data_IF_037566232610
#
_entry.id   IF_037566232610
#
_cell.length_a   1.000
_cell.length_b   1.000
_cell.length_c   1.000
_cell.angle_alpha   90.00
_cell.angle_beta   90.00
_cell.angle_gamma   90.00
#
_symmetry.space_group_name_H-M   'P 1'
#
loop_
_entity.id
_entity.type
_entity.pdbx_description
1 polymer ?
#
# COMPACT_ATOMS: atom_id res chain seq x y z
N UNK A 1 31.20 26.44 10.35
CA UNK A 1 30.72 25.53 9.98
C UNK A 1 29.53 25.43 10.54
N UNK A 2 28.31 25.61 10.16
CA UNK A 2 26.94 25.28 10.56
C UNK A 2 26.52 23.85 10.10
N UNK A 3 26.40 23.36 11.68
CA UNK A 3 26.23 21.95 11.86
C UNK A 3 24.70 21.50 11.29
N UNK A 4 24.49 21.06 10.41
CA UNK A 4 23.12 19.97 9.80
C UNK A 4 22.35 20.09 10.91
N UNK A 5 21.33 21.20 10.92
CA UNK A 5 20.40 21.04 11.98
C UNK A 5 18.91 20.62 11.29
N UNK A 6 18.80 19.69 11.79
CA UNK A 6 17.17 19.00 11.16
C UNK A 6 16.16 19.89 11.67
N UNK A 7 15.24 20.21 11.11
CA UNK A 7 14.04 21.03 11.88
C UNK A 7 12.97 20.14 10.94
N UNK A 8 12.61 20.23 10.16
CA UNK A 8 11.46 19.66 9.26
C UNK A 8 11.28 17.86 9.42
N UNK A 9 12.80 17.33 9.44
CA UNK A 9 12.67 15.73 9.31
C UNK A 9 12.56 15.14 10.69
N UNK A 10 11.28 13.93 11.53
CA UNK A 10 11.42 13.95 12.26
C UNK A 10 12.71 13.31 12.99
N UNK A 11 12.98 13.19 14.22
CA UNK A 11 14.48 13.23 14.86
C UNK A 11 14.79 11.31 14.80
N UNK A 12 13.12 10.65 15.08
CA UNK A 12 12.82 9.26 14.70
C UNK A 12 13.73 8.65 13.45
N UNK A 13 13.68 9.45 12.41
CA UNK A 13 14.12 9.18 11.52
C UNK A 13 15.94 8.66 11.42
N UNK A 14 16.61 7.58 10.97
CA UNK A 14 17.87 7.61 10.90
C UNK A 14 18.65 8.14 10.14
N UNK A 15 19.65 8.64 10.48
CA UNK A 15 20.94 9.05 9.81
C UNK A 15 21.50 8.44 8.57
N UNK A 16 21.74 7.07 9.12
CA UNK A 16 22.48 6.48 8.81
C UNK A 16 21.71 5.63 7.55
N UNK A 17 22.21 6.19 6.51
CA UNK A 17 21.64 5.53 5.24
C UNK A 17 21.48 4.27 4.98
N UNK A 18 22.01 3.12 5.47
CA UNK A 18 21.45 1.92 5.28
C UNK A 18 20.54 1.16 6.70
N UNK A 19 20.78 1.70 7.59
CA UNK A 19 19.19 1.95 8.61
C UNK A 19 18.02 2.59 7.71
N UNK A 20 17.80 3.25 7.28
CA UNK A 20 17.17 4.18 6.91
C UNK A 20 16.95 2.97 5.49
N UNK A 21 17.40 2.55 4.59
CA UNK A 21 17.05 1.34 3.39
C UNK A 21 16.47 0.53 4.45
N UNK A 22 17.00 -0.28 4.77
CA UNK A 22 16.47 -1.16 6.11
C UNK A 22 14.75 -1.11 6.11
N UNK A 23 14.99 -0.12 6.67
CA UNK A 23 12.95 0.47 7.16
C UNK A 23 12.53 0.10 6.51
N UNK A 24 12.89 1.14 5.01
CA UNK A 24 11.79 1.24 4.26
C UNK A 24 11.70 0.10 3.29
N UNK A 25 12.67 -1.25 2.86
CA UNK A 25 12.43 -2.60 2.64
C UNK A 25 10.99 -3.02 3.92
N UNK A 26 11.34 -3.04 5.02
CA UNK A 26 10.56 -3.24 6.07
C UNK A 26 9.55 -3.31 5.79
N UNK A 27 9.18 -2.01 5.77
CA UNK A 27 7.74 -1.18 5.48
C UNK A 27 7.31 -1.67 4.01
N UNK A 28 7.75 -1.87 2.97
CA UNK A 28 7.57 -2.62 1.86
C UNK A 28 7.05 -3.91 1.73
N UNK A 29 7.90 -5.17 2.32
CA UNK A 29 7.29 -6.32 3.08
C UNK A 29 6.30 -6.32 3.64
N UNK A 30 6.41 -4.99 5.00
CA UNK A 30 5.02 -5.49 5.72
C UNK A 30 3.78 -5.14 5.11
N UNK A 31 3.67 -3.81 4.17
CA UNK A 31 2.44 -3.77 3.35
C UNK A 31 2.21 -4.56 2.58
N UNK A 32 3.37 -4.98 1.30
CA UNK A 32 2.83 -6.52 0.63
C UNK A 32 2.48 -6.97 1.51
N UNK A 33 2.93 -7.75 2.41
CA UNK A 33 2.38 -9.05 3.40
C UNK A 33 1.03 -9.10 4.01
N UNK A 34 0.59 -7.84 4.63
CA UNK A 34 -0.89 -6.98 4.80
C UNK A 34 -1.41 -7.15 3.70
N UNK A 35 -1.36 -6.50 2.46
CA UNK A 35 -2.45 -7.34 1.23
C UNK A 35 -2.32 -8.81 0.70
N UNK A 36 -1.44 -9.45 0.69
CA UNK A 36 -1.35 -10.82 0.65
C UNK A 36 -2.29 -11.59 1.46
N UNK A 37 -2.18 -11.34 2.76
CA UNK A 37 -2.68 -12.05 3.77
C UNK A 37 -4.75 -11.59 3.35
N UNK A 38 -4.77 -9.95 3.75
CA UNK A 38 -6.20 -9.61 3.14
C UNK A 38 -6.88 -10.23 2.14
N UNK A 39 -6.31 -10.68 1.27
CA UNK A 39 -6.60 -10.64 -0.09
C UNK A 39 -6.82 -12.50 -0.02
N UNK A 40 -6.07 -13.35 0.80
CA UNK A 40 -6.16 -14.79 1.07
C UNK A 40 -6.88 -15.33 1.90
N UNK A 41 -7.22 -14.74 3.20
CA UNK A 41 -8.14 -15.23 4.34
C UNK A 41 -9.14 -15.96 3.95
N UNK A 42 -10.13 -15.48 2.86
CA UNK A 42 -11.06 -15.67 2.67
C UNK A 42 -10.88 -17.29 1.69
N UNK A 43 -9.74 -17.67 0.92
CA UNK A 43 -9.52 -19.22 0.87
C UNK A 43 -10.07 -20.03 1.68
N UNK A 44 -9.07 -19.71 2.91
CA UNK A 44 -9.51 -20.74 4.45
C UNK A 44 -10.95 -20.35 4.81
N UNK A 45 -11.12 -18.85 4.97
CA UNK A 45 -12.53 -18.90 6.01
C UNK A 45 -13.70 -19.89 5.09
N UNK A 46 -13.63 -20.12 3.95
CA UNK A 46 -14.58 -20.68 3.17
C UNK A 46 -15.09 -21.92 3.22
N UNK A 47 -14.03 -22.48 3.71
CA UNK A 47 -13.94 -23.84 3.61
C UNK A 47 -13.73 -24.38 5.80
N UNK A 48 -14.25 -23.43 6.20
CA UNK A 48 -14.41 -23.74 7.88
C UNK A 48 -16.00 -24.03 7.80
N UNK A 49 -16.54 -25.07 8.50
CA UNK A 49 -17.99 -25.72 9.00
C UNK A 49 -18.72 -24.61 10.01
N UNK A 50 -17.61 -23.80 10.92
CA UNK A 50 -17.86 -23.31 11.63
C UNK A 50 -18.05 -21.35 11.35
N UNK A 51 -17.44 -21.17 10.43
CA UNK A 51 -18.13 -20.16 9.48
C UNK A 51 -19.28 -20.33 8.71
N UNK A 52 -19.25 -21.35 7.48
CA UNK A 52 -20.36 -21.31 6.89
C UNK A 52 -21.70 -21.70 7.50
N UNK A 53 -21.53 -22.71 8.73
CA UNK A 53 -22.88 -22.73 9.57
C UNK A 53 -23.38 -21.98 9.92
N UNK A 54 -22.10 -20.44 10.78
CA UNK A 54 -22.32 -19.76 11.75
C UNK A 54 -23.46 -18.42 11.05
N UNK A 55 -22.87 -18.51 9.29
CA UNK A 55 -23.61 -17.28 8.31
C UNK A 55 -24.47 -17.64 7.75
N UNK A 56 -25.10 -19.48 7.64
CA UNK A 56 -25.59 -20.13 6.94
C UNK A 56 -25.59 -19.47 5.17
N UNK A 57 -24.19 -19.94 5.12
CA UNK A 57 -23.70 -19.40 3.92
C UNK A 57 -24.94 -20.34 2.29
N UNK A 58 -25.30 -19.66 1.63
CA UNK A 58 -25.15 -19.95 0.28
C UNK A 58 -24.14 -19.93 -1.09
N UNK A 59 -24.08 -20.77 -2.40
CA UNK A 59 -22.96 -19.91 -3.36
C UNK A 59 -23.33 -18.61 -3.73
N UNK A 60 -24.30 -18.25 -3.90
CA UNK A 60 -24.36 -16.48 -4.14
C UNK A 60 -23.26 -15.81 -2.56
N UNK A 61 -23.85 -16.41 -1.31
CA UNK A 61 -23.60 -15.14 -0.64
C UNK A 61 -21.53 -15.04 -0.04
N UNK A 62 -21.46 -16.48 -0.69
CA UNK A 62 -19.78 -16.81 -1.07
C UNK A 62 -19.35 -16.67 -1.53
N UNK A 63 -19.86 -16.46 -2.85
CA UNK A 63 -19.02 -15.46 -4.41
C UNK A 63 -19.18 -13.82 -3.47
N UNK A 64 -20.12 -13.53 -2.89
CA UNK A 64 -19.92 -12.26 -2.41
C UNK A 64 -19.33 -11.52 -1.49
N UNK A 65 -19.03 -13.02 -0.60
CA UNK A 65 -17.65 -12.77 0.66
C UNK A 65 -16.28 -12.53 -0.36
N UNK A 66 -16.54 -12.99 -1.09
CA UNK A 66 -15.18 -13.00 -2.13
C UNK A 66 -14.77 -12.04 -2.76
N UNK A 67 -15.70 -11.20 -3.58
CA UNK A 67 -15.96 -9.85 -3.97
C UNK A 67 -16.19 -9.26 -3.60
N UNK A 68 -16.61 -8.98 -1.97
CA UNK A 68 -16.43 -7.68 -1.04
C UNK A 68 -15.35 -6.59 -1.25
N UNK A 69 -13.81 -7.52 -0.80
CA UNK A 69 -12.60 -6.56 -1.00
C UNK A 69 -12.57 -5.87 -2.26
N UNK A 70 -12.63 -6.68 -3.35
CA UNK A 70 -12.37 -6.39 -4.97
C UNK A 70 -13.44 -5.21 -5.01
N UNK A 71 -14.79 -5.12 -5.02
CA UNK A 71 -15.65 -4.09 -4.89
C UNK A 71 -15.13 -2.61 -3.64
N UNK A 72 -14.59 -3.05 -2.56
CA UNK A 72 -13.97 -1.88 -1.95
C UNK A 72 -12.87 -1.15 -2.53
N UNK A 73 -12.01 -2.60 -3.50
CA UNK A 73 -10.98 -2.10 -4.60
C UNK A 73 -11.54 -0.74 -5.77
N UNK A 74 -12.72 -1.35 -6.03
CA UNK A 74 -13.19 -0.71 -7.15
C UNK A 74 -13.65 1.19 -6.31
N UNK A 75 -14.49 1.32 -5.27
CA UNK A 75 -14.85 2.19 -4.56
C UNK A 75 -13.76 2.95 -4.09
N UNK A 76 -12.34 2.72 -3.96
CA UNK A 76 -11.61 3.24 -3.79
C UNK A 76 -10.62 4.30 -4.93
N UNK A 77 -10.92 3.49 -6.15
CA UNK A 77 -10.37 3.94 -7.35
C UNK A 77 -10.07 5.52 -7.45
N UNK A 78 -11.61 6.14 -7.65
CA UNK A 78 -11.39 7.21 -7.90
C UNK A 78 -10.36 8.28 -6.69
N UNK A 79 -10.34 7.57 -5.62
CA UNK A 79 -9.95 8.65 -4.19
C UNK A 79 -8.30 8.50 -4.36
N UNK A 80 -7.62 7.27 -5.01
CA UNK A 80 -6.63 6.50 -5.04
C UNK A 80 -5.15 7.53 -5.15
N UNK A 81 -5.74 8.73 -6.39
CA UNK A 81 -4.58 9.62 -6.45
C UNK A 81 -4.93 10.92 -6.02
N UNK A 82 -5.76 11.66 -5.83
CA UNK A 82 -6.27 12.80 -4.82
C UNK A 82 -5.76 12.85 -3.40
N UNK A 83 -5.73 11.50 -3.13
CA UNK A 83 -5.73 11.81 -1.47
C UNK A 83 -3.76 11.35 -1.28
N UNK A 84 -3.23 10.76 -1.96
CA UNK A 84 -1.96 11.06 -1.60
C UNK A 84 -1.32 12.03 -2.46
N UNK A 85 -1.57 12.67 -3.42
CA UNK A 85 -1.44 14.19 -4.34
C UNK A 85 -1.54 15.41 -3.42
N UNK A 86 -2.78 15.19 -2.02
CA UNK A 86 -3.03 16.13 -1.24
C UNK A 86 -2.74 16.28 -0.04
N UNK A 87 -2.50 14.73 0.43
CA UNK A 87 -1.92 14.64 1.70
C UNK A 87 -0.48 14.10 1.91
N UNK A 88 0.33 13.11 0.78
CA UNK A 88 1.30 13.10 0.61
C UNK A 88 1.16 11.50 0.84
N UNK A 89 2.24 10.75 0.50
CA UNK A 89 2.14 9.10 0.60
C UNK A 89 2.40 8.37 1.68
N UNK A 90 3.35 8.84 2.42
CA UNK A 90 3.34 8.16 4.35
C UNK A 90 2.12 8.60 4.84
N UNK A 91 1.59 9.81 4.78
CA UNK A 91 0.06 10.16 5.37
C UNK A 91 -1.37 9.15 4.47
N UNK A 92 -1.32 9.06 3.24
CA UNK A 92 -2.09 8.42 2.53
C UNK A 92 -2.11 7.09 3.39
N UNK A 93 -0.63 6.10 3.34
CA UNK A 93 -0.25 4.88 4.03
C UNK A 93 -1.21 4.75 5.47
N UNK A 94 -0.52 6.43 6.12
CA UNK A 94 -1.18 5.88 7.25
C UNK A 94 -2.95 5.67 7.59
N UNK A 95 -3.71 6.98 6.77
CA UNK A 95 -5.05 7.20 6.35
C UNK A 95 -5.70 5.36 6.17
N UNK A 96 -5.11 4.83 5.24
CA UNK A 96 -5.44 3.45 4.66
C UNK A 96 -5.54 2.56 5.57
N UNK A 97 -4.63 2.74 6.73
CA UNK A 97 -4.65 1.60 7.43
C UNK A 97 -5.50 1.82 8.75
N UNK A 98 -5.55 3.12 9.17
CA UNK A 98 -7.54 3.45 9.85
C UNK A 98 -8.52 2.95 9.19
N UNK A 99 -8.24 2.96 8.38
CA UNK A 99 -9.68 2.16 7.24
C UNK A 99 -9.63 0.52 7.52
N UNK A 100 -8.66 0.44 6.51
CA UNK A 100 -8.83 -0.96 7.13
C UNK A 100 -8.64 -1.48 8.87
N UNK A 101 -8.23 -0.85 10.02
CA UNK A 101 -8.55 -1.37 11.05
C UNK A 101 -9.82 -1.19 11.62
N UNK A 102 -10.69 -0.02 11.17
CA UNK A 102 -12.38 -0.08 11.21
C UNK A 102 -12.86 -1.34 10.57
N UNK A 103 -12.83 -1.63 9.30
CA UNK A 103 -12.80 -3.00 8.77
C UNK A 103 -12.69 -4.42 9.43
N UNK A 104 -11.40 -4.57 9.87
CA UNK A 104 -11.07 -5.57 10.35
C UNK A 104 -11.93 -5.82 11.59
N UNK A 105 -12.35 -4.40 12.65
CA UNK A 105 -13.01 -4.42 13.65
C UNK A 105 -14.68 -5.13 12.87
N UNK A 106 -14.85 -4.17 12.60
CA UNK A 106 -16.54 -5.02 12.02
C UNK A 106 -16.41 -6.42 11.30
N UNK A 107 -15.03 -6.88 10.64
CA UNK A 107 -14.96 -8.36 9.84
C UNK A 107 -15.32 -9.55 11.19
N UNK A 108 -14.02 -8.93 12.46
CA UNK A 108 -14.27 -9.84 13.53
C UNK A 108 -15.68 -9.61 14.20
N UNK A 109 -16.05 -8.72 14.74
CA UNK A 109 -16.71 -8.40 15.43
C UNK A 109 -18.69 -9.12 14.91
N UNK A 110 -18.49 -9.27 13.84
CA UNK A 110 -19.49 -9.95 12.23
C UNK A 110 -20.65 -10.29 13.38
N UNK A 111 -21.82 -10.19 13.49
CA UNK A 111 -23.29 -11.18 13.45
C UNK A 111 -23.92 -11.60 12.98
N UNK A 112 -23.73 -10.92 11.47
CA UNK A 112 -24.43 -11.23 10.54
C UNK A 112 -23.38 -10.98 9.27
N UNK A 113 -23.67 -11.99 8.25
CA UNK A 113 -23.20 -11.80 6.76
C UNK A 113 -23.02 -10.37 6.17
N UNK A 114 -24.25 -9.32 6.37
CA UNK A 114 -23.93 -7.92 5.76
C UNK A 114 -22.74 -7.47 6.46
N UNK A 115 -22.50 -7.80 7.59
CA UNK A 115 -21.63 -7.05 8.78
C UNK A 115 -20.33 -7.35 8.18
N UNK A 116 -20.25 -8.70 8.01
CA UNK A 116 -19.13 -9.03 7.38
C UNK A 116 -18.84 -8.56 5.92
N UNK A 117 -19.56 -8.54 4.75
CA UNK A 117 -19.30 -8.04 3.70
C UNK A 117 -18.77 -6.32 3.56
N UNK A 118 -19.36 -5.75 4.51
CA UNK A 118 -19.02 -4.59 4.52
C UNK A 118 -17.93 -4.22 5.28
N UNK A 119 -17.49 -4.94 6.32
CA UNK A 119 -16.12 -4.89 6.78
C UNK A 119 -15.08 -5.22 5.69
N UNK A 120 -15.39 -6.16 4.44
CA UNK A 120 -14.39 -6.35 3.64
C UNK A 120 -14.49 -5.67 2.42
N UNK A 121 -15.40 -4.84 2.71
CA UNK A 121 -16.05 -3.54 1.61
C UNK A 121 -14.85 -2.41 2.22
N UNK A 122 -14.93 -2.79 2.91
CA UNK A 122 -13.73 -1.24 4.18
C UNK A 122 -12.57 -1.10 4.12
N UNK A 123 -11.88 -2.79 4.29
CA UNK A 123 -10.80 -3.53 4.17
C UNK A 123 -10.49 -3.02 2.79
N UNK A 124 -10.99 -3.93 1.40
CA UNK A 124 -10.76 -3.60 0.42
C UNK A 124 -9.90 -1.59 -0.35
N UNK A 125 -10.93 -0.69 0.38
CA UNK A 125 -11.37 0.62 0.25
C UNK A 125 -9.57 0.84 0.63
N UNK A 126 -9.39 0.64 2.01
CA UNK A 126 -8.42 0.97 2.36
C UNK A 126 -6.73 0.49 1.71
N UNK A 127 -7.10 -0.68 1.60
CA UNK A 127 -5.85 -1.79 1.49
C UNK A 127 -5.87 -1.23 -0.49
N UNK A 128 -6.52 -0.70 -1.02
CA UNK A 128 -6.77 -0.16 -2.48
C UNK A 128 -5.75 1.35 -2.51
N UNK A 129 -5.90 2.14 -1.39
CA UNK A 129 -4.99 3.36 -1.30
C UNK A 129 -3.82 3.34 -0.67
N UNK A 130 -3.28 2.08 0.32
CA UNK A 130 -2.13 1.73 0.80
C UNK A 130 -0.93 1.13 0.01
N UNK A 131 -1.72 -0.17 -1.24
CA UNK A 131 -1.52 -0.57 -2.60
C UNK A 131 -0.75 0.66 -3.54
N UNK A 132 -1.88 1.61 -3.76
CA UNK A 132 -0.92 2.59 -4.82
C UNK A 132 -0.22 3.79 -4.37
N UNK A 133 -0.39 3.92 -2.57
CA UNK A 133 0.50 5.02 -1.80
C UNK A 133 2.22 4.36 -1.76
N UNK A 134 2.11 3.22 -1.81
CA UNK A 134 3.47 2.32 -1.22
C UNK A 134 4.50 2.14 -2.30
N UNK A 135 4.07 1.93 -3.40
CA UNK A 135 5.35 1.78 -4.15
C UNK A 135 5.89 2.87 -4.97
N UNK A 136 4.85 4.18 -4.72
CA UNK A 136 5.60 5.41 -5.44
C UNK A 136 6.60 5.93 -4.27
N UNK A 137 6.16 5.90 -3.16
CA UNK A 137 7.08 6.29 -1.43
C UNK A 137 8.30 5.79 -1.89
N UNK A 138 8.64 4.60 -2.18
CA UNK A 138 9.55 3.52 -2.01
C UNK A 138 10.54 3.97 -3.29
N UNK A 139 9.51 4.15 -4.71
CA UNK A 139 10.49 4.26 -5.88
C UNK A 139 11.43 6.12 -5.42
N UNK A 140 10.52 6.85 -4.61
CA UNK A 140 10.52 8.19 -4.72
C UNK A 140 11.94 7.85 -3.38
N UNK A 141 11.95 7.19 -2.24
CA UNK A 141 12.33 7.38 -1.76
C UNK A 141 14.46 6.35 -1.45
N UNK A 142 14.47 5.59 -2.60
CA UNK A 142 15.17 4.93 -2.82
C UNK A 142 16.07 4.86 -4.20
N UNK A 143 17.51 4.51 -3.81
CA UNK A 143 18.39 5.42 -5.00
C UNK A 143 17.78 4.48 -6.26
N UNK A 144 18.02 4.87 -7.55
CA UNK A 144 17.59 4.26 -8.90
C UNK A 144 18.26 2.40 -8.87
N UNK A 145 19.63 2.54 -8.13
CA UNK A 145 19.86 1.17 -8.61
C UNK A 145 19.55 0.04 -7.76
N UNK A 146 18.61 0.54 -6.77
CA UNK A 146 18.03 -0.31 -5.98
C UNK A 146 16.63 -0.40 -6.25
N UNK A 147 15.66 0.47 -6.45
CA UNK A 147 14.45 1.02 -6.82
C UNK A 147 13.94 -0.47 -6.99
N UNK A 148 14.30 -1.35 -8.48
CA UNK A 148 13.65 -2.28 -9.39
C UNK A 148 13.62 -3.39 -8.34
N UNK A 149 15.35 -3.84 -7.39
CA UNK A 149 15.10 -4.99 -6.50
C UNK A 149 13.58 -4.72 -5.58
N UNK A 150 13.82 -3.43 -5.00
CA UNK A 150 13.06 -3.49 -3.70
C UNK A 150 11.79 -3.41 -4.27
N UNK A 151 11.44 -3.20 -4.84
CA UNK A 151 9.66 -3.26 -5.65
C UNK A 151 9.58 -4.79 -5.71
N UNK A 152 10.34 -5.58 -6.42
CA UNK A 152 10.35 -6.72 -6.69
C UNK A 152 10.27 -7.59 -5.29
N UNK A 153 11.02 -7.22 -4.41
CA UNK A 153 10.61 -7.64 -3.44
C UNK A 153 8.99 -7.37 -2.78
N UNK A 154 8.45 -6.61 -2.62
CA UNK A 154 7.26 -5.41 -2.44
C UNK A 154 6.65 -6.31 -2.97
N UNK A 155 6.38 -7.36 -4.39
CA UNK A 155 5.81 -7.82 -4.75
C UNK A 155 5.43 -9.10 -5.07
N UNK A 156 7.04 -9.81 -4.24
CA UNK A 156 6.74 -11.17 -4.20
C UNK A 156 7.20 -11.37 -2.40
N UNK A 157 6.82 -10.21 -1.77
CA UNK A 157 6.22 -10.72 -0.51
C UNK A 157 4.16 -10.60 0.09
N UNK A 158 3.91 -10.59 -1.16
CA UNK A 158 2.74 -10.49 -1.14
C UNK A 158 2.06 -12.26 -0.89
N UNK A 159 2.90 -12.91 -1.54
CA UNK A 159 2.61 -14.48 -1.45
C UNK A 159 3.16 -15.06 0.22
N UNK A 160 4.19 -14.10 0.56
CA UNK A 160 4.54 -14.62 1.93
C UNK A 160 3.08 -14.23 3.34
N UNK A 161 2.39 -12.78 2.46
CA UNK A 161 0.97 -12.74 3.59
C UNK A 161 -0.03 -14.06 3.35
N UNK A 162 -0.29 -14.23 1.89
CA UNK A 162 -0.78 -15.60 1.64
C UNK A 162 -0.48 -16.26 1.96
N UNK A 163 0.65 -16.99 2.59
CA UNK A 163 1.43 -18.03 3.02
C UNK A 163 0.94 -17.85 4.97
N UNK A 164 1.37 -17.04 5.54
CA UNK A 164 1.00 -16.38 7.06
C UNK A 164 -0.75 -16.76 7.30
N UNK A 165 -1.48 -16.54 6.10
CA UNK A 165 -2.73 -16.44 6.13
C UNK A 165 -3.41 -17.99 6.22
N UNK A 166 -2.78 -18.65 5.08
CA UNK A 166 -3.32 -20.13 4.96
C UNK A 166 -2.70 -21.22 6.73
N UNK A 167 -1.50 -20.50 7.25
CA UNK A 167 -0.73 -21.38 8.36
C UNK A 167 -1.89 -21.17 9.53
N UNK A 168 -1.82 -19.79 9.24
CA UNK A 168 -2.82 -18.92 10.44
C UNK A 168 -5.05 -19.80 10.17
N UNK A 169 -5.09 -19.83 9.04
CA UNK A 169 -6.31 -20.57 8.60
C UNK A 169 -6.33 -22.15 8.71
N UNK A 170 -5.06 -22.79 8.79
CA UNK A 170 -4.75 -23.88 8.62
C UNK A 170 -4.52 -24.22 10.19
N UNK A 171 -4.10 -23.40 11.32
CA UNK A 171 -4.23 -23.57 13.12
C UNK A 171 -5.57 -23.40 13.67
N UNK A 172 -6.41 -22.38 13.18
CA UNK A 172 -7.85 -22.35 13.37
C UNK A 172 -9.02 -23.22 13.37
N UNK A 173 -8.50 -23.76 12.40
CA UNK A 173 -9.95 -25.17 11.71
C UNK A 173 -10.14 -25.96 13.33
N UNK A 174 -9.37 -26.31 14.03
CA UNK A 174 -9.68 -27.54 15.09
C UNK A 174 -10.13 -26.64 16.00
N UNK A 175 -10.52 -24.80 15.79
CA UNK A 175 -11.33 -24.76 17.01
C UNK A 175 -12.99 -24.68 17.05
N UNK A 176 -13.60 -25.80 18.25
CA UNK A 176 -14.97 -25.52 17.55
C UNK A 176 -15.90 -24.42 18.33
N UNK A 177 -15.56 -23.50 17.74
CA UNK A 177 -16.16 -21.86 18.23
C UNK A 177 -16.03 -21.42 17.42
N UNK A 178 -16.51 -20.01 17.38
CA UNK A 178 -16.72 -18.84 16.41
C UNK A 178 -15.61 -18.09 16.27
N UNK A 179 -14.06 -18.45 17.24
CA UNK A 179 -13.22 -18.23 17.50
C UNK A 179 -12.37 -18.84 16.02
N UNK A 180 -12.71 -19.69 15.47
CA UNK A 180 -12.20 -20.46 14.29
C UNK A 180 -11.64 -19.49 13.36
N UNK A 181 -13.16 -18.79 13.03
CA UNK A 181 -12.81 -17.43 11.85
C UNK A 181 -12.87 -16.22 12.52
N UNK A 182 -13.15 -15.78 13.57
CA UNK A 182 -12.81 -14.25 14.49
C UNK A 182 -11.51 -14.23 14.50
N UNK A 183 -10.71 -15.48 14.60
CA UNK A 183 -9.24 -15.16 15.26
C UNK A 183 -8.30 -15.45 13.79
N UNK A 184 -8.37 -15.54 12.81
CA UNK A 184 -7.55 -15.55 11.64
C UNK A 184 -7.57 -13.98 11.05
N UNK A 185 -9.36 -13.45 11.55
CA UNK A 185 -9.77 -11.96 10.63
C UNK A 185 -9.18 -11.00 11.99
N UNK A 186 -8.99 -11.09 13.02
CA UNK A 186 -8.13 -10.25 14.36
C UNK A 186 -6.64 -9.84 13.77
N UNK A 187 -6.25 -11.72 13.43
CA UNK A 187 -4.49 -11.77 13.07
C UNK A 187 -4.38 -10.56 12.34
N UNK A 188 -5.21 -10.22 11.07
CA UNK A 188 -5.04 -9.36 9.92
C UNK A 188 -4.29 -7.50 10.75
N UNK A 189 -4.48 -7.63 12.05
CA UNK A 189 -3.92 -6.37 12.59
C UNK A 189 -2.56 -6.66 12.95
N UNK A 190 -2.18 -7.66 12.94
CA UNK A 190 -0.38 -7.42 13.33
C UNK A 190 0.20 -6.55 12.08
N UNK A 191 0.35 -7.25 10.82
CA UNK A 191 0.73 -6.95 10.04
C UNK A 191 0.49 -5.49 9.99
N UNK A 192 -0.47 -4.70 9.62
CA UNK A 192 -1.15 -3.61 10.10
C UNK A 192 -0.28 -2.64 11.20
N UNK A 193 -0.66 -2.72 12.26
CA UNK A 193 -0.18 -2.72 13.08
C UNK A 193 1.80 -1.99 13.24
N UNK A 194 2.39 -2.81 12.87
CA UNK A 194 4.00 -3.19 11.92
C UNK A 194 4.05 -2.51 11.13
N UNK A 195 3.15 -1.85 10.00
CA UNK A 195 3.18 -1.13 9.18
C UNK A 195 2.67 0.56 9.82
N UNK A 196 2.18 0.41 10.35
CA UNK A 196 2.19 2.02 10.94
C UNK A 196 3.30 2.03 12.28
N UNK A 197 3.58 1.25 12.89
CA UNK A 197 4.48 1.46 13.76
C UNK A 197 6.20 1.91 12.92
N UNK A 198 6.28 1.44 11.84
CA UNK A 198 7.30 1.81 11.06
C UNK A 198 7.42 3.26 10.40
N UNK A 199 6.11 3.63 10.12
CA UNK A 199 5.88 4.67 9.78
C UNK A 199 6.49 6.52 10.23
N UNK A 200 6.71 5.73 11.16
CA UNK A 200 7.21 7.27 11.68
C UNK A 200 8.94 7.20 11.87
N UNK A 201 9.56 6.09 11.59
CA UNK A 201 11.14 6.23 10.85
C UNK A 201 11.46 5.96 9.62
N UNK A 202 10.29 6.39 9.07
CA UNK A 202 10.48 6.83 7.36
C UNK A 202 10.14 8.30 7.04
N UNK A 203 10.86 9.16 6.23
CA UNK A 203 10.47 10.50 5.84
C UNK A 203 9.13 10.48 4.97
N UNK A 204 8.59 11.53 4.34
CA UNK A 204 8.08 12.01 3.16
C UNK A 204 8.21 11.92 1.93
N UNK A 205 7.73 11.87 0.74
CA UNK A 205 8.27 11.65 -0.34
C UNK A 205 9.21 13.04 -0.61
N UNK A 206 10.68 13.34 -1.17
CA UNK A 206 10.42 14.30 -1.38
C UNK A 206 10.15 15.15 -2.75
N UNK A 207 9.37 14.18 -3.37
CA UNK A 207 8.98 14.60 -5.05
C UNK A 207 7.82 15.54 -4.49
N UNK A 208 7.11 14.61 -3.71
CA UNK A 208 5.89 14.86 -3.18
C UNK A 208 5.75 16.64 -2.52
N UNK A 209 6.79 16.80 -1.86
CA UNK A 209 7.49 17.57 -0.80
C UNK A 209 7.48 19.19 -2.19
N UNK A 210 8.55 19.10 -2.92
CA UNK A 210 8.66 19.97 -4.05
C UNK A 210 7.31 20.25 -4.32
N UNK A 211 6.71 19.52 -5.07
CA UNK A 211 5.24 19.35 -5.65
C UNK A 211 4.30 20.39 -4.90
N UNK A 212 3.86 20.74 -3.37
CA UNK A 212 3.37 20.98 -2.85
C UNK A 212 3.97 22.47 -2.15
N UNK A 213 5.59 22.69 -3.07
CA UNK A 213 6.08 24.36 -2.13
C UNK A 213 7.08 24.08 -1.08
N UNK A 214 6.83 22.44 -0.07
CA UNK A 214 7.95 22.18 0.83
C UNK A 214 8.97 21.80 0.81
N UNK A 215 9.72 22.75 -0.09
CA UNK A 215 11.38 22.92 -0.92
C UNK A 215 12.49 22.53 0.30
N UNK A 216 12.43 23.71 1.53
CA UNK A 216 13.32 23.11 2.63
C UNK A 216 13.18 21.54 3.17
N UNK A 217 11.60 21.27 3.31
CA UNK A 217 11.71 19.74 4.00
C UNK A 217 12.40 18.88 3.17
N UNK A 218 12.26 19.35 1.67
CA UNK A 218 12.57 18.03 0.78
C UNK A 218 14.14 18.09 0.29
N UNK A 219 14.90 19.06 0.79
CA UNK A 219 16.12 19.35 0.61
C UNK A 219 16.52 18.58 2.02
N UNK A 220 15.88 18.52 3.33
CA UNK A 220 16.52 18.05 3.90
C UNK A 220 16.43 16.34 4.22
N UNK A 221 14.88 16.00 3.62
CA UNK A 221 14.82 14.83 3.45
C UNK A 221 15.56 14.15 2.41
N UNK A 222 16.67 14.00 1.61
CA UNK A 222 17.09 14.36 0.20
C UNK A 222 18.85 14.09 0.69
N UNK A 223 19.29 15.24 1.71
CA UNK A 223 20.21 15.42 2.29
C UNK A 223 20.33 13.64 3.48
N UNK A 224 19.35 13.97 4.40
CA UNK A 224 19.11 12.33 4.65
C UNK A 224 19.42 11.14 3.93
N UNK A 225 19.02 11.03 2.83
CA UNK A 225 18.78 9.99 2.45
C UNK A 225 20.31 9.76 1.82
N UNK A 226 21.44 10.84 1.40
CA UNK A 226 22.34 10.68 0.95
C UNK A 226 23.81 11.00 1.96
N UNK A 227 22.79 10.58 3.45
CA UNK A 227 23.99 10.10 4.62
C UNK A 227 23.93 11.54 5.50
N UNK A 228 23.70 12.78 5.30
CA UNK A 228 23.20 13.74 5.97
C UNK A 228 24.25 14.40 6.74
N UNK A 229 25.76 14.03 6.53
CA UNK A 229 26.29 14.93 7.07
C UNK A 229 27.81 15.25 6.70
N UNK A 230 28.04 15.03 5.39
CA UNK A 230 28.94 15.27 4.27
C UNK A 230 28.48 16.57 3.55
N UNK A 231 29.63 17.54 3.58
CA UNK A 231 29.12 18.67 2.51
C UNK A 231 28.93 18.16 0.97
N UNK A 232 29.23 16.76 0.60
CA UNK A 232 29.35 16.37 -0.90
C UNK A 232 27.89 15.86 -0.79
N UNK A 233 26.96 15.32 0.32
CA UNK A 233 25.82 15.04 0.24
C UNK A 233 24.41 16.06 0.35
N UNK A 234 24.98 17.26 0.67
CA UNK A 234 24.45 18.54 0.79
C UNK A 234 24.47 18.92 -0.66
N UNK A 235 25.59 18.41 -1.51
CA UNK A 235 25.45 19.04 -2.71
C UNK A 235 24.89 18.46 -3.90
N UNK A 236 24.26 17.15 -3.71
CA UNK A 236 24.17 16.06 -4.48
C UNK A 236 22.14 15.92 -3.94
N UNK A 237 21.89 16.45 -2.81
CA UNK A 237 20.95 16.60 -2.71
C UNK A 237 20.40 18.02 -3.24
N UNK A 238 20.95 19.08 -3.35
CA UNK A 238 20.37 20.33 -4.27
C UNK A 238 20.64 19.91 -5.94
N UNK A 239 21.62 19.23 -6.41
CA UNK A 239 21.40 19.10 -7.31
C UNK A 239 20.45 17.92 -8.08
N UNK A 240 19.83 16.75 -7.36
CA UNK A 240 18.82 15.68 -7.17
C UNK A 240 17.51 16.70 -6.89
N UNK A 241 16.99 17.64 -6.22
CA UNK A 241 16.54 18.89 -6.26
C UNK A 241 15.88 18.91 -7.66
N UNK A 242 17.15 19.98 -8.16
CA UNK A 242 17.14 20.43 -9.50
C UNK A 242 16.35 19.36 -10.28
N UNK A 243 17.01 18.32 -10.51
CA UNK A 243 16.31 17.38 -11.40
C UNK A 243 14.84 16.90 -11.34
N UNK A 244 14.56 16.77 -9.90
CA UNK A 244 13.28 16.45 -9.75
C UNK A 244 12.55 17.17 -10.05
N UNK A 245 12.35 19.04 -9.42
CA UNK A 245 12.33 20.36 -10.07
C UNK A 245 11.75 20.08 -11.81
N UNK A 246 12.79 19.80 -12.40
CA UNK A 246 13.07 20.08 -13.73
C UNK A 246 12.04 19.02 -14.51
N UNK A 247 11.92 17.97 -13.76
CA UNK A 247 10.71 16.48 -14.18
C UNK A 247 9.47 16.93 -13.70
N UNK A 248 9.01 17.91 -12.86
CA UNK A 248 7.86 17.70 -12.31
C UNK A 248 7.04 19.51 -13.53
N UNK A 249 8.29 19.52 -13.86
CA UNK A 249 8.45 21.30 -14.53
C UNK A 249 7.35 20.82 -15.60
N UNK A 250 8.67 19.95 -16.67
CA UNK A 250 8.70 19.56 -17.80
C UNK A 250 6.74 18.24 -18.17
N UNK A 251 6.80 17.58 -16.77
CA UNK A 251 5.51 16.87 -16.28
C UNK A 251 4.28 17.76 -16.78
N UNK A 252 4.63 19.17 -15.48
CA UNK A 252 3.35 20.13 -15.92
C UNK A 252 3.06 20.59 -16.86
N UNK A 253 3.81 20.79 -17.62
CA UNK A 253 4.20 21.21 -18.89
C UNK A 253 3.68 20.22 -20.15
N UNK A 254 3.77 19.45 -20.13
CA UNK A 254 3.16 18.33 -20.69
C UNK A 254 1.76 17.93 -20.82
N UNK A 255 1.42 17.57 -19.85
CA UNK A 255 0.53 17.42 -19.42
C UNK A 255 -0.84 18.06 -18.87
N UNK A 256 -1.94 18.46 -19.47
CA UNK A 256 -2.80 19.99 -18.50
C UNK A 256 -3.33 19.16 -17.48
N UNK A 257 -3.95 19.59 -16.93
CA UNK A 257 -4.73 19.56 -15.51
C UNK A 257 -5.80 18.35 -15.26
N UNK A 258 -6.40 17.80 -16.70
CA UNK A 258 -7.37 17.25 -16.67
C UNK A 258 -7.13 15.61 -17.12
N UNK A 259 -6.62 14.78 -15.85
CA UNK A 259 -5.81 13.21 -16.47
C UNK A 259 -6.41 12.51 -17.24
N UNK A 260 -8.15 12.51 -16.68
CA UNK A 260 -8.86 11.45 -17.16
C UNK A 260 -9.18 12.09 -18.63
N UNK A 261 -9.42 12.86 -18.96
CA UNK A 261 -9.86 13.38 -20.31
C UNK A 261 -8.42 13.13 -21.58
N UNK A 262 -7.37 13.32 -20.70
CA UNK A 262 -5.95 13.13 -21.69
C UNK A 262 -5.78 11.44 -21.85
N UNK A 263 -6.29 10.69 -20.85
CA UNK A 263 -6.19 8.96 -20.97
C UNK A 263 -6.47 8.80 -22.57
N UNK A 264 -7.85 9.28 -23.58
CA UNK A 264 -9.03 8.71 -24.13
C UNK A 264 -8.21 9.75 -25.34
N UNK A 265 -7.52 11.27 -25.28
CA UNK A 265 -7.51 12.21 -26.10
C UNK A 265 -6.31 11.86 -27.20
N UNK A 266 -5.60 10.98 -27.02
CA UNK A 266 -4.57 10.86 -28.29
C UNK A 266 -5.17 9.06 -28.54
N UNK A 267 -4.93 8.07 -29.70
CA UNK A 267 -4.82 7.40 -30.41
C UNK A 267 -3.88 6.71 -29.72
N UNK A 268 -2.76 6.85 -29.40
CA UNK A 268 -1.42 6.37 -28.82
C UNK A 268 -1.76 6.61 -27.68
N UNK A 269 -2.29 7.01 -26.69
CA UNK A 269 -2.81 7.20 -25.13
C UNK A 269 -4.31 6.05 -24.87
N UNK A 270 -5.05 6.04 -25.80
CA UNK A 270 -5.95 4.90 -25.68
C UNK A 270 -5.79 3.57 -25.94
N UNK A 271 -4.51 3.41 -27.14
CA UNK A 271 -3.68 2.29 -27.52
C UNK A 271 -3.31 1.15 -25.83
N UNK A 272 -2.55 2.49 -25.12
CA UNK A 272 -1.85 2.18 -24.09
C UNK A 272 -2.77 1.63 -22.74
N UNK A 273 -4.04 2.18 -22.94
CA UNK A 273 -5.16 2.35 -21.74
C UNK A 273 -5.40 0.84 -22.08
N UNK A 274 -5.83 0.31 -23.40
CA UNK A 274 -6.33 -1.07 -23.83
C UNK A 274 -5.20 -2.32 -23.73
N UNK A 275 -4.38 -1.70 -23.63
CA UNK A 275 -3.46 -2.46 -23.79
C UNK A 275 -3.02 -2.93 -21.89
N UNK A 276 -3.33 -2.20 -21.38
CA UNK A 276 -2.93 -1.99 -19.64
C UNK A 276 -4.25 -2.46 -19.11
N UNK A 277 -5.54 -2.91 -19.58
CA UNK A 277 -6.84 -3.69 -19.11
C UNK A 277 -6.61 -4.65 -19.84
N UNK A 278 -6.06 -5.37 -20.75
CA UNK A 278 -6.24 -6.65 -21.47
C UNK A 278 -5.02 -7.74 -21.07
N UNK A 279 -3.83 -6.89 -20.22
CA UNK A 279 -2.46 -7.13 -19.52
C UNK A 279 -3.45 -7.72 -18.17
N UNK A 280 -4.34 -6.59 -17.38
CA UNK A 280 -4.39 -6.88 -15.86
C UNK A 280 -5.57 -8.02 -16.21
N UNK A 281 -6.66 -8.06 -17.14
CA UNK A 281 -7.50 -8.90 -17.10
C UNK A 281 -6.70 -10.21 -17.39
N UNK A 282 -5.34 -10.31 -18.46
CA UNK A 282 -4.79 -11.56 -18.24
C UNK A 282 -3.75 -12.08 -17.06
N UNK A 283 -3.39 -11.01 -16.42
CA UNK A 283 -3.28 -11.74 -15.49
C UNK A 283 -3.90 -12.38 -14.33
N UNK A 284 -5.02 -11.79 -14.10
CA UNK A 284 -6.03 -12.57 -13.29
C UNK A 284 -6.56 -13.45 -13.78
N UNK A 285 -6.90 -13.90 -15.24
CA UNK A 285 -7.15 -15.07 -15.77
C UNK A 285 -6.43 -16.29 -15.79
N UNK A 286 -5.05 -15.90 -15.76
CA UNK A 286 -4.25 -17.09 -15.86
C UNK A 286 -3.80 -17.73 -15.00
N UNK A 287 -4.34 -17.09 -13.70
CA UNK A 287 -3.78 -18.16 -12.54
C UNK A 287 -4.68 -17.44 -11.04
N UNK A 288 -4.69 -16.41 -10.62
CA UNK A 288 -5.56 -16.13 -9.60
C UNK A 288 -7.31 -16.79 -9.29
N UNK A 289 -7.66 -16.32 -10.41
CA UNK A 289 -9.23 -16.91 -10.58
C UNK A 289 -9.49 -18.60 -10.93
N UNK A 290 -8.56 -19.60 -10.73
CA UNK A 290 -8.64 -21.02 -11.30
C UNK A 290 -8.08 -21.51 -9.73
N UNK A 291 -6.79 -20.83 -8.74
CA UNK A 291 -6.80 -21.24 -7.34
C UNK A 291 -7.59 -20.84 -6.27
N UNK A 292 -7.97 -20.18 -6.72
CA UNK A 292 -8.94 -19.31 -5.67
C UNK A 292 -10.47 -20.38 -5.30
#
# INVERSE_FOLDING_TARGET
MAGFQRQYVSKLVPSNPVVLKTLLIAVAVVNSATLGYDASIMNGLSILPSYTGYFQLNDATTGLNNAAVWMGTILGIPLVQPIPDRYGRKNSILVATIITFVGIVLQAAAQNIAMFVVGRIIIGFGTCLSNVSAPPLLAELLPPRSRSYVLGIFFSCFYVGGLLSAIINYGSQNILSTWAWRLPSLLQFIPSIIAVALLPFIPESPRWLIANGHEEHAKEVLAVLGGGKSDDALINAAVEMRDIKSTIAKEAAAYPRSPWKELFSTPANTKRVVLLVIFGAMIETVGNFILS
#
